data_IF_105019870813
#
_entry.id   IF_105019870813
#
_cell.length_a   1.000
_cell.length_b   1.000
_cell.length_c   1.000
_cell.angle_alpha   90.00
_cell.angle_beta   90.00
_cell.angle_gamma   90.00
#
_symmetry.space_group_name_H-M   'P 1'
#
loop_
_entity.id
_entity.type
_entity.pdbx_description
1 polymer ?
#
# COMPACT_ATOMS: atom_id res chain seq x y z
N UNK A 1 24.58 -0.34 -8.45
CA UNK A 1 23.47 0.59 -7.61
C UNK A 1 23.30 -0.10 -5.83
N UNK A 2 23.54 0.62 -5.18
CA UNK A 2 24.03 0.81 -3.74
C UNK A 2 22.56 -0.52 -3.40
N UNK A 3 23.43 -1.37 -2.62
CA UNK A 3 22.40 -2.11 -1.61
C UNK A 3 21.81 -1.78 -0.45
N UNK A 4 22.23 -0.63 -0.04
CA UNK A 4 21.04 -0.22 0.97
C UNK A 4 20.02 0.17 0.72
N UNK A 5 20.37 1.04 -0.67
CA UNK A 5 19.14 1.22 -1.49
C UNK A 5 17.79 0.43 -1.52
N UNK A 6 18.05 -1.08 -1.76
CA UNK A 6 17.20 -1.55 -2.04
C UNK A 6 16.92 -2.13 -0.84
N UNK A 7 17.07 -2.44 -0.02
CA UNK A 7 17.34 -2.64 1.06
C UNK A 7 16.18 -1.93 1.46
N UNK A 8 16.68 -0.72 1.49
CA UNK A 8 14.95 0.46 2.02
C UNK A 8 13.79 0.18 1.33
N UNK A 9 14.18 -0.17 0.27
CA UNK A 9 12.71 -0.46 -0.88
C UNK A 9 12.02 -1.91 -0.04
N UNK A 10 12.67 -2.84 0.06
CA UNK A 10 12.44 -4.21 0.65
C UNK A 10 11.97 -3.91 1.76
N UNK A 11 12.35 -3.05 2.82
CA UNK A 11 12.02 -2.85 4.02
C UNK A 11 10.33 -2.32 4.57
N UNK A 12 10.19 -1.59 3.22
CA UNK A 12 8.50 -0.93 2.88
C UNK A 12 7.66 -2.18 2.49
N UNK A 13 8.39 -3.32 1.80
CA UNK A 13 7.29 -4.17 1.19
C UNK A 13 7.16 -5.25 2.14
N UNK A 14 8.25 -5.32 3.24
CA UNK A 14 7.80 -6.30 4.75
C UNK A 14 7.12 -6.09 5.61
N UNK A 15 7.03 -4.75 5.11
CA UNK A 15 6.02 -3.87 6.53
C UNK A 15 6.51 -3.78 7.69
N UNK A 16 7.46 -3.46 8.33
CA UNK A 16 8.56 -3.31 9.44
C UNK A 16 7.55 -2.47 10.29
N UNK A 17 6.70 -1.99 10.06
CA UNK A 17 5.54 -1.35 11.26
C UNK A 17 4.92 -2.38 12.25
N UNK A 18 4.49 -3.84 11.75
CA UNK A 18 3.85 -4.71 12.14
C UNK A 18 5.10 -5.61 13.16
N UNK A 19 6.40 -5.12 12.55
CA UNK A 19 7.96 -6.04 12.87
C UNK A 19 8.45 -5.55 14.25
N UNK A 20 8.13 -4.20 14.83
CA UNK A 20 8.61 -3.43 15.31
C UNK A 20 8.78 -4.11 17.29
N UNK A 21 7.68 -5.37 17.06
CA UNK A 21 7.62 -5.77 18.20
C UNK A 21 8.08 -7.28 18.57
N UNK A 22 8.82 -7.80 17.68
CA UNK A 22 9.05 -8.87 17.61
C UNK A 22 10.40 -9.51 16.57
N UNK A 23 10.58 -8.96 16.12
CA UNK A 23 11.95 -9.91 15.26
C UNK A 23 13.12 -8.58 14.28
N UNK A 24 14.43 -9.31 14.64
CA UNK A 24 15.03 -8.36 13.70
C UNK A 24 14.80 -8.25 12.22
N UNK A 25 14.80 -6.61 11.52
CA UNK A 25 14.65 -6.39 9.96
C UNK A 25 14.96 -7.17 8.97
N UNK A 26 16.11 -8.11 9.35
CA UNK A 26 16.35 -9.11 8.05
C UNK A 26 15.71 -10.38 8.56
N UNK A 27 15.02 -10.92 9.31
CA UNK A 27 14.62 -11.95 9.29
C UNK A 27 12.78 -11.86 8.74
N UNK A 28 12.86 -10.89 8.51
CA UNK A 28 11.34 -10.30 7.99
C UNK A 28 11.55 -10.86 6.36
N UNK A 29 12.84 -10.68 6.06
CA UNK A 29 12.91 -11.28 4.54
C UNK A 29 12.86 -12.15 3.99
N UNK A 30 12.51 -13.45 4.54
CA UNK A 30 12.21 -14.63 4.62
C UNK A 30 10.56 -14.38 3.99
N UNK A 31 9.77 -13.52 4.02
CA UNK A 31 8.24 -13.76 3.60
C UNK A 31 8.33 -12.42 2.52
N UNK A 32 9.56 -12.02 2.32
CA UNK A 32 9.36 -10.91 0.77
C UNK A 32 8.82 -12.00 -0.42
N UNK A 33 7.88 -11.55 -1.37
CA UNK A 33 7.09 -11.65 -2.15
C UNK A 33 7.38 -10.78 -3.49
N UNK A 34 7.38 -11.40 -4.28
CA UNK A 34 7.52 -10.91 -5.66
C UNK A 34 6.23 -9.64 -5.79
N UNK A 35 6.25 -8.64 -6.92
CA UNK A 35 5.28 -8.10 -7.43
C UNK A 35 4.15 -8.45 -8.58
N UNK A 36 3.09 -8.40 -8.03
CA UNK A 36 2.23 -8.72 -9.21
C UNK A 36 1.70 -7.62 -9.99
N UNK A 37 1.56 -6.41 -9.72
CA UNK A 37 0.93 -5.39 -9.81
C UNK A 37 1.20 -3.86 -9.07
N UNK A 38 1.76 -2.67 -9.97
CA UNK A 38 1.75 -1.57 -9.35
C UNK A 38 0.93 -0.17 -9.64
N UNK A 39 0.34 0.39 -8.77
CA UNK A 39 -0.70 1.70 -8.90
C UNK A 39 -0.06 3.13 -8.22
N UNK A 40 -0.84 3.97 -9.00
CA UNK A 40 -0.78 5.44 -8.12
C UNK A 40 -1.16 5.51 -6.81
N UNK A 41 -0.86 6.04 -6.53
CA UNK A 41 -1.42 6.29 -4.59
C UNK A 41 -2.15 7.37 -4.65
N UNK A 42 -1.63 8.94 -5.70
CA UNK A 42 -2.36 10.11 -5.60
C UNK A 42 -3.63 9.41 -6.88
N UNK A 43 -4.35 9.17 -6.86
CA UNK A 43 -5.58 8.77 -7.27
C UNK A 43 -6.59 10.17 -6.96
N UNK A 44 -6.59 10.98 -6.25
CA UNK A 44 -7.54 12.05 -5.95
C UNK A 44 -6.60 13.47 -6.14
N UNK A 45 -7.49 14.88 -6.30
CA UNK A 45 -7.16 15.83 -5.95
C UNK A 45 -7.03 16.68 -5.22
N UNK A 46 -7.05 15.78 -3.71
CA UNK A 46 -7.15 16.82 -2.93
C UNK A 46 -6.66 15.83 -1.38
N UNK A 47 -5.63 16.97 -0.29
CA UNK A 47 -5.11 16.24 0.57
C UNK A 47 -6.11 17.05 1.83
N UNK A 48 -5.86 16.26 3.07
CA UNK A 48 -6.77 17.19 3.82
C UNK A 48 -5.43 16.54 5.50
N UNK A 49 -5.89 17.51 6.59
CA UNK A 49 -5.49 17.75 7.81
C UNK A 49 -5.85 17.90 9.01
N UNK A 50 -6.36 16.70 9.51
CA UNK A 50 -7.28 17.82 10.92
C UNK A 50 -6.48 18.01 11.97
N UNK A 51 -6.18 19.10 12.36
CA UNK A 51 -5.45 19.41 13.87
C UNK A 51 -6.59 19.09 14.56
N UNK A 52 -6.21 18.47 15.48
CA UNK A 52 -6.94 18.23 17.05
C UNK A 52 -6.73 19.14 18.59
N UNK A 53 -5.67 19.97 17.89
CA UNK A 53 -6.01 21.21 18.79
C UNK A 53 -6.49 22.46 18.48
N UNK A 54 -6.32 22.81 17.48
CA UNK A 54 -7.52 23.83 16.70
C UNK A 54 -8.94 23.43 16.45
N UNK A 55 -9.05 22.16 16.70
CA UNK A 55 -10.62 21.52 16.10
C UNK A 55 -10.86 21.64 14.54
N UNK A 56 -9.93 22.32 13.77
CA UNK A 56 -9.96 22.46 12.15
C UNK A 56 -9.25 21.98 11.71
N UNK A 57 -10.03 21.39 10.37
CA UNK A 57 -9.76 20.92 8.83
C UNK A 57 -9.26 21.98 7.72
N UNK A 58 -7.29 21.73 7.58
CA UNK A 58 -7.02 21.77 6.97
C UNK A 58 -7.02 21.46 5.60
N UNK A 59 -7.30 22.29 4.35
CA UNK A 59 -7.48 21.05 3.26
C UNK A 59 -6.39 21.90 1.56
N UNK A 60 -6.30 21.06 0.50
CA UNK A 60 -5.70 22.00 -0.40
C UNK A 60 -6.20 20.78 -1.71
N UNK A 61 -6.81 21.51 -2.66
CA UNK A 61 -6.80 20.82 -4.10
C UNK A 61 -5.53 20.68 -4.88
N UNK A 62 -5.33 20.05 -5.52
CA UNK A 62 -4.10 19.82 -6.98
C UNK A 62 -4.62 19.01 -7.86
N UNK A 63 -3.72 19.28 -9.07
CA UNK A 63 -4.40 18.06 -10.09
C UNK A 63 -3.18 16.91 -10.23
N UNK A 64 -3.82 15.93 -10.33
CA UNK A 64 -3.14 15.07 -10.05
C UNK A 64 -2.23 14.38 -11.11
N UNK A 65 -2.55 15.15 -12.31
CA UNK A 65 -1.56 15.53 -13.63
C UNK A 65 -0.28 16.80 -13.46
N UNK A 66 -0.77 17.75 -13.21
CA UNK A 66 0.52 18.36 -12.41
C UNK A 66 1.26 18.44 -11.27
N UNK A 67 2.11 17.63 -11.18
CA UNK A 67 3.17 17.12 -10.12
C UNK A 67 3.23 18.09 -9.23
N UNK A 68 3.73 19.20 -9.85
CA UNK A 68 4.07 20.55 -9.12
C UNK A 68 3.12 21.21 -8.20
N UNK A 69 1.70 21.38 -8.55
CA UNK A 69 0.75 21.67 -7.58
C UNK A 69 0.57 20.77 -6.68
N UNK A 70 0.19 18.86 -6.89
CA UNK A 70 0.50 18.19 -6.21
C UNK A 70 1.40 18.30 -4.89
N UNK A 71 2.73 18.16 -5.11
CA UNK A 71 3.97 18.44 -4.40
C UNK A 71 3.86 19.87 -3.24
N UNK A 72 3.35 21.07 -3.92
CA UNK A 72 3.09 22.08 -3.15
C UNK A 72 1.65 22.05 -2.31
N UNK A 73 0.92 21.29 -2.56
CA UNK A 73 -0.25 21.30 -1.58
C UNK A 73 -0.37 20.11 -0.37
N UNK A 74 0.64 19.36 -0.52
CA UNK A 74 1.03 18.22 0.36
C UNK A 74 2.19 18.81 0.89
N UNK A 75 2.89 19.31 0.63
CA UNK A 75 3.77 20.45 1.31
C UNK A 75 3.37 21.30 2.51
N UNK A 76 1.99 22.29 1.66
CA UNK A 76 1.97 22.84 2.57
C UNK A 76 0.65 22.20 3.76
N UNK A 77 0.13 20.83 3.70
CA UNK A 77 -0.45 20.18 4.73
C UNK A 77 1.17 19.61 5.66
N UNK A 78 1.76 19.28 4.77
CA UNK A 78 3.07 18.90 6.09
C UNK A 78 3.55 20.03 6.63
N UNK A 79 3.89 21.21 6.32
CA UNK A 79 3.71 22.75 7.12
C UNK A 79 2.97 22.44 8.57
N UNK A 80 1.73 22.23 8.18
CA UNK A 80 0.41 22.62 9.08
C UNK A 80 1.26 21.08 9.96
N UNK A 81 0.97 20.17 9.94
CA UNK A 81 1.53 18.37 10.32
C UNK A 81 2.43 19.24 11.37
N UNK A 82 4.00 19.64 10.75
CA UNK A 82 5.08 19.97 11.59
C UNK A 82 4.57 21.42 12.95
N UNK A 83 3.91 22.37 12.30
CA UNK A 83 2.90 22.88 13.20
C UNK A 83 2.64 22.56 14.22
N UNK A 84 1.60 21.75 13.90
CA UNK A 84 0.79 20.98 15.39
C UNK A 84 2.03 20.12 15.89
N UNK A 85 3.09 19.32 15.37
CA UNK A 85 3.98 18.58 16.00
C UNK A 85 4.62 18.82 16.77
N UNK A 86 5.55 19.82 16.38
CA UNK A 86 5.92 21.48 17.29
C UNK A 86 5.08 21.69 18.88
N UNK A 87 4.02 21.97 18.49
CA UNK A 87 3.60 23.10 19.35
C UNK A 87 3.01 21.97 20.34
N UNK A 88 2.91 20.20 20.53
CA UNK A 88 2.59 19.25 21.12
C UNK A 88 4.01 18.98 21.88
N UNK A 89 5.08 19.07 21.66
CA UNK A 89 6.44 18.53 21.91
C UNK A 89 6.59 19.95 22.96
N UNK A 90 6.15 21.18 22.69
CA UNK A 90 6.39 21.73 23.72
C UNK A 90 5.84 21.75 25.48
N UNK A 91 4.32 20.60 24.97
CA UNK A 91 3.37 20.16 26.13
C UNK A 91 4.27 19.20 27.49
N UNK A 92 4.34 19.46 28.71
CA UNK A 92 5.25 18.35 29.40
C UNK A 92 4.09 17.33 29.62
N UNK A 93 2.41 17.41 30.00
CA UNK A 93 1.53 16.67 29.51
C UNK A 93 0.33 16.49 28.48
N UNK A 94 1.00 16.16 27.46
CA UNK A 94 0.33 15.68 26.30
C UNK A 94 -0.05 14.79 25.88
N UNK A 95 -2.08 14.79 25.45
CA UNK A 95 -2.83 13.82 25.35
C UNK A 95 -2.70 13.28 23.86
N UNK A 96 -1.85 14.66 22.66
CA UNK A 96 -1.68 14.29 21.62
C UNK A 96 -0.79 13.54 21.18
N UNK A 97 -0.94 12.76 19.97
CA UNK A 97 0.20 12.05 19.03
C UNK A 97 0.68 12.40 18.06
N UNK A 98 2.05 12.61 17.98
CA UNK A 98 3.09 12.87 16.73
C UNK A 98 1.99 12.48 15.23
N UNK A 99 2.02 13.52 14.20
CA UNK A 99 0.93 12.68 13.05
C UNK A 99 1.87 12.52 11.95
N UNK A 100 1.85 11.81 11.64
CA UNK A 100 3.12 11.38 10.42
C UNK A 100 2.61 12.29 9.35
N UNK A 101 3.88 12.76 8.15
CA UNK A 101 3.75 13.61 7.29
C UNK A 101 2.80 12.71 5.62
N UNK A 102 1.68 13.29 5.40
CA UNK A 102 1.39 12.99 4.15
C UNK A 102 2.58 12.57 2.94
N UNK A 103 2.62 11.03 2.75
CA UNK A 103 3.80 10.55 1.95
C UNK A 103 3.71 11.67 0.67
N UNK A 104 5.00 12.04 0.24
CA UNK A 104 4.93 12.85 -1.31
C UNK A 104 5.00 12.03 -2.49
N UNK A 105 5.75 10.83 -2.21
CA UNK A 105 7.05 10.11 -3.57
C UNK A 105 6.02 8.75 -3.08
N UNK A 106 4.36 8.60 -3.47
CA UNK A 106 4.00 7.18 -3.20
C UNK A 106 3.71 6.76 -4.36
N UNK A 107 4.15 5.29 -4.47
CA UNK A 107 3.37 4.20 -5.19
C UNK A 107 2.46 3.07 -3.95
N UNK A 108 1.74 2.24 -5.03
CA UNK A 108 1.19 1.68 -4.51
C UNK A 108 1.54 0.01 -4.98
N UNK A 109 1.90 -1.18 -4.44
CA UNK A 109 2.05 -2.16 -5.23
C UNK A 109 1.42 -3.60 -4.11
N UNK A 110 0.76 -4.41 -5.08
CA UNK A 110 0.58 -6.06 -4.50
C UNK A 110 1.32 -6.98 -5.00
N UNK A 111 1.62 -7.34 -4.08
CA UNK A 111 2.40 -8.56 -3.90
C UNK A 111 1.73 -10.19 -4.53
N UNK A 112 2.47 -11.16 -4.90
CA UNK A 112 2.39 -12.16 -5.55
C UNK A 112 1.55 -12.98 -4.23
N UNK A 113 0.73 -14.08 -4.18
CA UNK A 113 0.40 -15.13 -3.66
C UNK A 113 1.53 -16.03 -3.26
N UNK A 114 1.86 -16.21 -2.26
CA UNK A 114 2.63 -17.12 -1.77
C UNK A 114 2.73 -18.57 -2.01
N UNK A 115 3.98 -19.07 -2.46
CA UNK A 115 3.77 -20.59 -3.30
C UNK A 115 3.71 -21.36 -2.38
N UNK A 116 4.35 -21.54 -1.10
CA UNK A 116 4.38 -21.85 0.53
C UNK A 116 3.04 -21.53 1.30
N UNK A 117 1.94 -21.80 1.23
CA UNK A 117 1.29 -21.47 2.48
C UNK A 117 1.76 -21.90 3.60
N UNK A 118 2.48 -21.31 4.91
CA UNK A 118 2.92 -21.81 6.31
C UNK A 118 1.67 -20.82 6.98
N UNK A 119 1.48 -21.36 8.13
CA UNK A 119 0.55 -21.02 9.14
C UNK A 119 1.15 -19.59 9.65
N UNK A 120 2.57 -19.50 9.78
CA UNK A 120 3.43 -18.84 10.30
C UNK A 120 3.60 -17.48 9.25
N UNK A 121 3.00 -17.65 7.98
CA UNK A 121 3.16 -16.43 6.95
C UNK A 121 2.23 -15.12 7.66
N UNK A 122 2.78 -13.67 7.67
CA UNK A 122 1.57 -13.06 7.98
C UNK A 122 0.80 -12.65 6.86
N UNK A 123 1.39 -13.24 5.86
CA UNK A 123 0.50 -12.62 4.50
C UNK A 123 -0.27 -13.55 3.70
N UNK A 124 -0.49 -14.75 4.90
CA UNK A 124 -1.33 -16.20 4.85
C UNK A 124 -3.27 -15.48 4.93
N UNK A 125 -3.45 -14.04 5.41
CA UNK A 125 -4.53 -14.03 6.10
C UNK A 125 -5.86 -13.31 5.59
N UNK A 126 -5.11 -12.77 4.11
CA UNK A 126 -6.47 -12.33 3.14
C UNK A 126 -5.66 -11.63 1.64
N UNK A 127 -6.06 -11.32 1.05
CA UNK A 127 -5.03 -10.26 -0.47
C UNK A 127 -5.14 -8.87 -0.12
N UNK A 128 -5.43 -8.46 0.48
CA UNK A 128 -5.60 -7.15 1.50
C UNK A 128 -4.56 -6.84 2.39
N UNK A 129 -3.65 -8.14 2.69
CA UNK A 129 -2.55 -7.88 3.50
C UNK A 129 -1.08 -8.36 2.10
N UNK A 130 -1.81 -8.03 1.14
CA UNK A 130 -0.36 -7.95 0.07
C UNK A 130 -0.11 -6.76 -0.35
N UNK A 131 -1.38 -5.77 -0.08
CA UNK A 131 -0.83 -4.24 -0.32
C UNK A 131 0.33 -3.20 0.22
N UNK A 132 1.32 -3.13 -0.74
CA UNK A 132 2.39 -1.98 0.48
C UNK A 132 2.32 -1.00 -0.25
N UNK A 133 2.71 0.26 0.48
CA UNK A 133 3.46 1.54 -0.21
C UNK A 133 4.19 1.80 -0.11
N UNK A 134 5.25 1.85 -1.36
CA UNK A 134 6.57 2.73 -1.36
C UNK A 134 6.37 4.05 -1.26
N UNK A 135 7.09 4.51 -0.57
CA UNK A 135 7.42 5.98 -0.47
C UNK A 135 8.97 6.45 -1.06
N UNK A 136 8.83 6.41 -2.27
CA UNK A 136 10.40 7.10 -2.56
C UNK A 136 10.41 7.60 -3.70
N UNK A 137 11.32 8.43 -3.79
CA UNK A 137 11.53 9.61 -4.87
C UNK A 137 12.04 8.94 -6.40
N UNK A 138 12.74 8.12 -6.18
CA UNK A 138 13.54 7.61 -7.39
C UNK A 138 12.88 6.44 -8.10
N UNK A 139 11.93 5.50 -6.95
CA UNK A 139 11.08 4.48 -7.39
C UNK A 139 9.47 5.13 -7.77
N UNK A 140 9.49 6.32 -7.37
CA UNK A 140 8.03 6.94 -7.92
C UNK A 140 8.56 7.62 -9.08
N UNK A 141 9.73 8.04 -9.62
CA UNK A 141 9.95 8.79 -10.92
C UNK A 141 10.34 7.46 -12.32
N UNK A 142 10.85 6.62 -11.33
CA UNK A 142 10.52 5.29 -12.41
C UNK A 142 9.06 4.38 -12.95
N UNK A 143 8.31 4.45 -12.02
CA UNK A 143 6.72 4.56 -11.81
C UNK A 143 5.99 5.68 -13.11
N UNK A 144 6.65 6.85 -12.69
CA UNK A 144 6.04 7.83 -13.89
C UNK A 144 6.47 8.05 -15.22
N UNK A 145 7.66 6.51 -15.56
CA UNK A 145 8.46 6.77 -17.24
C UNK A 145 7.48 5.04 -17.33
N UNK A 146 7.57 4.39 -16.88
CA UNK A 146 7.35 2.94 -17.14
C UNK A 146 5.63 2.86 -17.14
N UNK A 147 5.46 1.75 -18.12
CA UNK A 147 3.93 1.16 -17.61
C UNK A 147 3.69 0.06 -16.68
N UNK A 148 3.00 -0.70 -16.50
CA UNK A 148 2.94 -1.46 -15.09
C UNK A 148 3.95 -2.68 -15.47
N UNK A 149 3.54 -3.28 -16.43
CA UNK A 149 4.44 -4.64 -16.82
C UNK A 149 5.71 -4.07 -16.94
N UNK A 150 6.07 -3.15 -17.46
CA UNK A 150 8.00 -2.89 -17.46
C UNK A 150 8.17 -3.13 -16.25
N UNK A 151 7.30 -2.12 -15.33
CA UNK A 151 8.07 -1.50 -14.04
C UNK A 151 7.94 -2.75 -13.16
N UNK A 152 7.12 -3.69 -13.43
CA UNK A 152 6.71 -4.92 -12.29
C UNK A 152 7.79 -5.70 -12.29
N UNK A 153 8.06 -6.20 -14.16
CA UNK A 153 9.10 -7.04 -14.28
C UNK A 153 10.83 -6.70 -13.90
N UNK A 154 11.01 -5.28 -14.21
CA UNK A 154 12.08 -4.88 -14.17
C UNK A 154 12.62 -4.83 -12.53
N UNK A 155 11.20 -4.45 -11.80
CA UNK A 155 11.74 -4.31 -10.25
C UNK A 155 11.75 -5.51 -9.27
N UNK A 156 11.17 -6.95 -10.02
CA UNK A 156 11.65 -7.93 -9.42
C UNK A 156 12.37 -8.60 -9.62
N UNK A 157 13.14 -8.02 -11.11
CA UNK A 157 14.42 -8.58 -11.16
C UNK A 157 16.01 -7.57 -10.30
N UNK A 158 15.39 -6.65 -10.05
CA UNK A 158 16.34 -5.77 -9.79
C UNK A 158 16.21 -6.59 -8.37
N UNK A 159 15.01 -6.82 -7.20
CA UNK A 159 15.18 -7.25 -6.20
C UNK A 159 15.94 -8.81 -5.97
N UNK A 160 15.34 -9.55 -6.78
CA UNK A 160 15.90 -11.12 -7.73
C UNK A 160 17.38 -10.84 -7.43
N UNK A 161 18.08 -10.10 -7.89
CA UNK A 161 19.77 -9.79 -8.13
C UNK A 161 20.56 -9.16 -7.06
N UNK A 162 19.80 -8.86 -6.26
CA UNK A 162 19.89 -8.18 -4.90
C UNK A 162 19.71 -9.34 -3.86
N UNK A 163 18.89 -10.61 -3.94
CA UNK A 163 18.65 -11.38 -3.15
C UNK A 163 19.87 -12.63 -3.50
N UNK A 164 20.17 -12.66 -4.53
CA UNK A 164 21.33 -13.69 -5.04
C UNK A 164 22.61 -13.17 -4.94
N UNK A 165 22.87 -11.94 -4.98
CA UNK A 165 24.26 -10.82 -4.54
C UNK A 165 24.18 -11.44 -3.36
N UNK A 166 23.25 -11.35 -2.20
CA UNK A 166 23.63 -11.47 -0.59
C UNK A 166 23.70 -13.40 -0.29
N UNK A 167 23.16 -14.03 -1.38
CA UNK A 167 23.51 -15.44 -0.81
C UNK A 167 24.90 -15.80 -1.66
N UNK A 168 25.58 -14.82 -2.42
CA UNK A 168 26.84 -15.11 -2.97
C UNK A 168 26.90 -16.24 -3.89
N UNK A 169 25.52 -16.47 -4.72
CA UNK A 169 25.42 -17.74 -5.58
C UNK A 169 25.39 -18.86 -5.04
N UNK A 170 25.36 -18.62 -3.37
CA UNK A 170 25.10 -20.18 -3.15
C UNK A 170 23.99 -21.13 -3.38
N UNK A 171 23.91 -21.90 -3.75
CA UNK A 171 22.62 -23.00 -3.03
C UNK A 171 22.14 -22.95 -1.57
N UNK A 172 20.77 -22.43 -1.38
CA UNK A 172 21.26 -21.74 -0.02
C UNK A 172 19.91 -23.25 0.62
N UNK A 173 20.22 -24.16 1.62
CA UNK A 173 19.24 -24.78 2.32
C UNK A 173 17.98 -24.21 2.82
N UNK A 174 16.84 -24.89 2.93
CA UNK A 174 15.04 -24.50 3.16
C UNK A 174 15.62 -23.67 4.81
N UNK A 175 16.35 -23.56 5.92
CA UNK A 175 16.27 -22.72 6.78
C UNK A 175 16.75 -21.34 7.06
N UNK A 176 17.83 -21.40 5.56
CA UNK A 176 17.88 -19.73 5.36
C UNK A 176 17.32 -19.00 5.49
N UNK A 177 16.97 -17.83 5.68
CA UNK A 177 16.31 -16.83 5.61
C UNK A 177 16.35 -15.96 4.12
N UNK A 178 16.85 -16.39 3.01
CA UNK A 178 16.69 -16.16 2.14
C UNK A 178 16.33 -17.41 0.66
N UNK A 179 16.40 -18.39 0.87
CA UNK A 179 15.26 -19.56 0.64
C UNK A 179 14.54 -19.05 -0.06
N UNK A 180 13.62 -18.84 0.58
CA UNK A 180 11.71 -18.93 0.22
C UNK A 180 11.99 -17.62 -0.42
N UNK A 181 12.17 -16.60 -0.01
CA UNK A 181 12.35 -15.10 -1.31
C UNK A 181 13.06 -15.32 -2.42
N UNK A 182 14.17 -16.47 -2.75
CA UNK A 182 14.69 -16.23 -3.59
C UNK A 182 13.64 -17.20 -5.16
N UNK A 183 13.21 -18.66 -4.09
CA UNK A 183 12.36 -19.67 -4.62
C UNK A 183 10.81 -18.56 -5.12
N UNK A 184 10.31 -18.16 -4.29
CA UNK A 184 9.02 -17.22 -4.52
C UNK A 184 9.29 -16.27 -5.97
N UNK A 185 10.58 -15.60 -6.07
CA UNK A 185 10.98 -15.14 -7.15
C UNK A 185 11.10 -15.81 -8.53
N UNK A 186 12.13 -16.81 -8.42
CA UNK A 186 11.82 -17.70 -9.55
C UNK A 186 10.66 -18.36 -9.97
N UNK A 187 9.81 -18.99 -9.16
CA UNK A 187 8.81 -19.45 -9.58
C UNK A 187 7.86 -18.12 -10.02
N UNK A 188 7.68 -17.13 -10.19
CA UNK A 188 7.81 -15.82 -10.09
C UNK A 188 7.27 -15.62 -11.83
N UNK A 189 9.09 -15.73 -12.27
CA UNK A 189 9.37 -15.57 -13.70
C UNK A 189 9.19 -16.56 -14.35
N UNK A 190 9.67 -17.44 -13.97
CA UNK A 190 8.71 -18.85 -14.04
C UNK A 190 7.57 -18.80 -14.67
N UNK A 191 6.60 -19.14 -13.64
CA UNK A 191 5.04 -18.88 -14.37
C UNK A 191 4.75 -17.69 -14.90
N UNK A 192 5.31 -16.49 -15.07
CA UNK A 192 4.75 -15.16 -16.28
C UNK A 192 5.63 -15.86 -17.35
N UNK A 193 6.49 -16.55 -17.52
CA UNK A 193 7.48 -17.05 -19.09
C UNK A 193 8.06 -16.07 -19.39
N UNK A 194 8.76 -15.56 -17.87
CA UNK A 194 9.69 -14.05 -18.77
C UNK A 194 11.03 -15.05 -17.77
N UNK A 195 12.45 -14.58 -19.23
CA UNK A 195 13.85 -15.25 -18.27
C UNK A 195 14.25 -13.90 -17.65
N UNK A 196 14.51 -14.67 -16.40
CA UNK A 196 15.44 -13.68 -15.50
C UNK A 196 16.61 -13.37 -15.79
N UNK A 197 17.51 -14.48 -16.87
CA UNK A 197 18.72 -13.67 -17.27
C UNK A 197 18.31 -12.31 -18.26
N UNK A 198 17.46 -12.44 -19.23
CA UNK A 198 17.45 -11.43 -20.50
C UNK A 198 16.51 -10.34 -19.40
N UNK A 199 15.88 -10.13 -18.81
CA UNK A 199 15.51 -9.12 -18.12
C UNK A 199 16.37 -8.47 -17.41
N UNK A 200 16.04 -6.83 -18.16
CA UNK A 200 17.43 -5.87 -16.71
C UNK A 200 16.43 -5.22 -15.69
N UNK A 201 17.61 -4.82 -14.84
CA UNK A 201 17.18 -4.26 -13.87
C UNK A 201 16.76 -3.05 -14.05
N UNK A 202 15.70 -2.33 -12.85
CA UNK A 202 14.89 -1.45 -13.32
C UNK A 202 15.44 0.25 -13.53
N UNK A 203 16.70 0.45 -12.77
CA UNK A 203 17.04 1.40 -13.11
C UNK A 203 18.07 1.30 -14.24
N UNK A 204 18.49 0.11 -14.72
CA UNK A 204 19.17 -0.14 -15.91
C UNK A 204 18.19 0.08 -17.37
N UNK A 205 16.77 -0.66 -17.14
CA UNK A 205 16.02 -0.30 -18.33
C UNK A 205 15.74 0.98 -18.72
N UNK A 206 15.39 1.88 -17.00
CA UNK A 206 14.74 3.21 -17.34
C UNK A 206 15.98 4.23 -17.78
N UNK A 207 16.99 3.53 -18.64
CA UNK A 207 18.01 5.22 -18.76
C UNK A 207 17.83 5.11 -20.62
N UNK A 208 17.10 4.14 -20.58
CA UNK A 208 17.21 3.80 -22.51
C UNK A 208 15.44 3.48 -22.61
N UNK A 209 14.71 3.80 -21.74
CA UNK A 209 13.44 3.92 -22.02
C UNK A 209 13.05 5.20 -22.43
N UNK A 210 11.76 5.67 -23.17
CA UNK A 210 11.35 6.85 -23.17
C UNK A 210 9.55 6.64 -22.08
N UNK A 211 9.25 7.61 -21.54
CA UNK A 211 8.00 7.71 -21.30
C UNK A 211 7.07 7.32 -21.99
N UNK A 212 6.49 6.09 -21.40
CA UNK A 212 5.07 5.23 -21.41
C UNK A 212 3.92 6.84 -20.94
N UNK A 213 3.22 6.54 -22.62
CA UNK A 213 1.75 7.31 -22.11
C UNK A 213 0.98 6.72 -21.16
N UNK A 214 1.02 5.18 -20.34
CA UNK A 214 0.10 4.85 -19.52
C UNK A 214 1.14 4.37 -18.41
N UNK A 215 1.58 5.47 -17.46
CA UNK A 215 2.70 5.05 -16.67
C UNK A 215 1.75 4.73 -15.35
N UNK A 216 2.77 3.70 -14.40
CA UNK A 216 2.28 3.33 -12.85
C UNK A 216 1.80 4.28 -12.24
N UNK A 217 2.13 5.36 -12.22
CA UNK A 217 1.65 6.50 -11.46
C UNK A 217 0.12 6.45 -11.47
N UNK A 218 -0.33 7.07 -12.76
CA UNK A 218 -1.92 6.91 -13.39
C UNK A 218 -2.53 5.35 -13.33
N UNK A 219 -2.06 4.68 -13.42
CA UNK A 219 -2.70 3.20 -13.33
C UNK A 219 -3.77 3.25 -12.33
N UNK A 220 -4.75 2.87 -11.97
CA UNK A 220 -5.77 2.68 -11.26
C UNK A 220 -5.91 1.20 -11.16
N UNK A 221 -5.99 1.01 -9.39
CA UNK A 221 -6.53 -0.68 -8.77
C UNK A 221 -8.33 -0.60 -9.26
N UNK A 222 -8.43 -1.37 -9.77
CA UNK A 222 -9.87 -1.47 -9.83
C UNK A 222 -10.89 -1.88 -9.01
N UNK A 223 -10.06 -2.63 -7.75
CA UNK A 223 -10.53 -2.94 -5.87
C UNK A 223 -10.74 -1.27 -5.65
N UNK A 224 -10.39 -0.42 -5.77
CA UNK A 224 -10.26 0.64 -5.10
C UNK A 224 -11.38 1.92 -5.99
N UNK A 225 -11.77 1.69 -7.02
CA UNK A 225 -11.97 2.02 -8.07
C UNK A 225 -13.39 2.66 -7.45
N UNK A 226 -14.38 1.36 -7.61
CA UNK A 226 -15.51 0.76 -7.17
C UNK A 226 -16.08 1.36 -6.01
N UNK A 227 -15.14 2.12 -4.87
CA UNK A 227 -15.48 2.57 -3.95
C UNK A 227 -15.69 4.41 -4.45
N UNK A 228 -17.27 4.64 -4.26
CA UNK A 228 -17.77 5.90 -4.57
C UNK A 228 -17.72 7.09 -3.78
N UNK A 229 -16.49 7.70 -3.03
CA UNK A 229 -16.27 8.18 -2.13
C UNK A 229 -14.79 9.35 -2.55
N UNK A 230 -15.44 10.41 -2.55
CA UNK A 230 -14.36 11.37 -3.49
C UNK A 230 -13.13 11.50 -2.31
N UNK A 231 -12.16 10.24 -2.59
CA UNK A 231 -11.12 10.65 -1.89
C UNK A 231 -10.33 11.25 -1.53
N UNK A 232 -9.88 12.45 -0.52
CA UNK A 232 -9.05 13.36 -0.13
C UNK A 232 -8.33 11.95 0.80
N UNK A 233 -6.89 12.26 -0.13
CA UNK A 233 -5.82 11.91 1.18
C UNK A 233 -5.71 12.69 2.38
N UNK A 234 -6.02 11.69 3.66
CA UNK A 234 -6.09 12.58 4.91
C UNK A 234 -4.86 11.89 5.74
N UNK A 235 -4.39 12.52 5.98
CA UNK A 235 -3.72 12.74 7.34
C UNK A 235 -3.82 12.26 8.96
N UNK A 236 -3.05 11.24 9.39
CA UNK A 236 -4.08 10.23 9.86
C UNK A 236 -5.18 9.87 10.19
N UNK A 237 -5.25 9.12 8.86
CA UNK A 237 -7.09 8.80 8.18
C UNK A 237 -7.80 7.79 9.65
N UNK A 238 -7.14 7.13 10.44
CA UNK A 238 -7.61 6.69 11.72
C UNK A 238 -8.11 7.41 12.58
N UNK A 239 -8.05 8.60 12.65
CA UNK A 239 -8.54 9.70 13.41
C UNK A 239 -10.20 9.96 13.87
N UNK A 240 -10.56 9.72 14.80
CA UNK A 240 -12.08 9.72 14.97
C UNK A 240 -12.90 10.93 14.37
N UNK A 241 -12.30 11.83 14.21
CA UNK A 241 -12.62 12.96 13.31
C UNK A 241 -13.01 12.99 12.15
N UNK A 242 -12.44 12.29 11.34
CA UNK A 242 -13.07 11.40 9.71
C UNK A 242 -14.27 10.77 9.68
N UNK A 243 -14.78 9.60 10.91
CA UNK A 243 -15.76 9.19 10.78
C UNK A 243 -16.58 9.77 11.66
N UNK A 244 -18.13 9.40 11.34
CA UNK A 244 -19.06 9.87 12.67
C UNK A 244 -19.25 8.64 14.18
N UNK A 245 -18.81 7.29 13.71
CA UNK A 245 -18.50 5.96 14.59
C UNK A 245 -17.24 5.47 14.05
N UNK A 246 -16.40 4.16 15.07
CA UNK A 246 -15.44 3.50 14.99
C UNK A 246 -16.29 2.65 13.69
N UNK A 247 -17.05 2.37 13.49
CA UNK A 247 -17.38 1.13 12.58
C UNK A 247 -17.48 2.04 10.73
N UNK A 248 -17.84 3.01 10.88
CA UNK A 248 -17.42 4.30 9.61
C UNK A 248 -16.31 4.21 9.48
N UNK A 249 -15.29 4.17 10.42
CA UNK A 249 -14.10 4.49 10.30
C UNK A 249 -13.01 3.60 9.82
N UNK A 250 -13.60 2.28 11.04
CA UNK A 250 -13.33 0.94 9.98
C UNK A 250 -13.59 0.45 8.98
N UNK A 251 -14.49 0.76 8.07
CA UNK A 251 -14.97 0.72 6.70
C UNK A 251 -13.89 1.99 6.31
N UNK A 252 -13.79 2.78 6.33
CA UNK A 252 -13.53 4.31 5.70
C UNK A 252 -11.58 3.49 5.64
N UNK A 253 -11.64 2.73 6.75
CA UNK A 253 -10.25 2.54 6.47
C UNK A 253 -9.89 0.80 5.38
N UNK A 254 -10.50 0.42 5.90
CA UNK A 254 -10.59 -1.23 4.94
C UNK A 254 -10.29 -0.17 3.15
N UNK A 255 -11.54 0.81 3.23
CA UNK A 255 -11.37 1.17 2.28
C UNK A 255 -10.05 2.06 1.57
N UNK A 256 -9.61 2.37 2.36
CA UNK A 256 -8.61 3.23 1.73
C UNK A 256 -7.56 2.47 1.91
N UNK A 257 -7.27 1.30 2.86
CA UNK A 257 -6.00 0.59 2.22
C UNK A 257 -6.23 -1.03 1.02
N UNK A 258 -7.44 -0.73 0.71
CA UNK A 258 -7.96 -1.67 -0.45
C UNK A 258 -8.37 -3.26 -0.16
N UNK A 259 -8.85 -3.33 1.19
CA UNK A 259 -9.40 -4.18 2.01
C UNK A 259 -11.02 -4.34 2.34
N UNK A 260 -11.91 -3.78 1.42
CA UNK A 260 -13.01 -3.89 2.13
C UNK A 260 -13.49 -4.81 1.90
N UNK A 261 -13.21 -5.34 0.22
CA UNK A 261 -13.63 -6.28 -0.72
C UNK A 261 -13.61 -7.34 -0.02
N UNK A 262 -12.50 -7.75 0.49
CA UNK A 262 -12.06 -8.96 1.28
C UNK A 262 -12.57 -9.49 2.62
N UNK A 263 -12.92 -8.16 3.08
CA UNK A 263 -13.06 -7.79 4.95
C UNK A 263 -14.74 -8.52 4.42
N UNK A 264 -15.16 -8.36 3.47
CA UNK A 264 -16.66 -8.25 2.90
C UNK A 264 -16.88 -10.57 2.15
N UNK A 265 -15.81 -10.32 1.38
CA UNK A 265 -15.97 -12.09 1.20
C UNK A 265 -16.19 -12.93 1.62
N UNK A 266 -15.58 -12.78 3.38
CA UNK A 266 -16.44 -14.48 3.59
C UNK A 266 -18.06 -13.73 4.34
N UNK A 267 -18.67 -12.66 4.33
CA UNK A 267 -19.79 -12.37 4.33
C UNK A 267 -20.58 -12.49 3.16
N UNK A 268 -19.93 -13.30 2.47
CA UNK A 268 -21.34 -13.24 1.12
C UNK A 268 -21.55 -14.32 1.44
N UNK A 269 -22.65 -15.08 0.55
CA UNK A 269 -23.58 -16.09 0.61
C UNK A 269 -22.94 -17.22 -0.44
N UNK A 270 -22.15 -18.72 0.13
CA UNK A 270 -21.36 -19.62 -0.56
C UNK A 270 -22.35 -19.50 -2.36
N UNK A 271 -23.28 -19.19 -2.46
CA UNK A 271 -23.91 -19.19 -4.13
C UNK A 271 -24.02 -18.29 -5.03
N UNK A 272 -24.13 -17.41 -3.94
CA UNK A 272 -24.54 -16.42 -4.39
C UNK A 272 -23.76 -15.04 -4.32
N UNK A 273 -23.30 -14.47 -5.11
CA UNK A 273 -22.27 -12.79 -5.39
C UNK A 273 -23.38 -11.52 -4.23
N UNK A 274 -24.05 -12.20 -3.09
CA UNK A 274 -25.14 -11.34 -2.54
C UNK A 274 -24.53 -11.61 -0.88
N UNK A 275 -24.28 -10.08 -0.29
CA UNK A 275 -23.48 -9.98 0.90
C UNK A 275 -24.40 -10.36 2.00
N UNK A 276 -24.16 -11.18 2.94
CA UNK A 276 -25.14 -11.61 4.00
C UNK A 276 -24.87 -10.14 4.83
N UNK A 277 -26.02 -9.01 5.03
CA UNK A 277 -25.48 -8.14 5.78
C UNK A 277 -25.85 -8.21 7.68
N UNK A 278 -26.64 -9.18 8.22
CA UNK A 278 -26.20 -10.06 8.96
C UNK A 278 -25.22 -10.40 9.75
N UNK A 279 -24.61 -11.30 8.69
CA UNK A 279 -22.99 -11.06 9.40
C UNK A 279 -22.14 -10.81 9.11
N UNK A 280 -22.23 -9.42 8.27
CA UNK A 280 -21.64 -8.27 7.88
C UNK A 280 -21.47 -7.19 9.34
N UNK A 281 -22.83 -7.23 9.33
CA UNK A 281 -23.33 -6.37 10.69
C UNK A 281 -22.63 -6.92 12.04
N UNK A 282 -22.33 -8.27 12.13
CA UNK A 282 -21.86 -8.45 13.74
C UNK A 282 -20.37 -8.28 12.97
N UNK A 283 -19.74 -8.85 12.42
CA UNK A 283 -18.56 -8.84 12.10
C UNK A 283 -17.85 -7.04 12.09
N UNK A 284 -18.51 -6.21 11.79
CA UNK A 284 -18.70 -4.56 11.68
C UNK A 284 -18.75 -4.08 13.33
N UNK A 285 -19.24 -5.20 14.24
CA UNK A 285 -20.09 -4.68 15.26
C UNK A 285 -20.84 -3.25 15.07
N UNK A 286 -21.73 -3.34 14.69
CA UNK A 286 -22.74 -2.46 14.37
C UNK A 286 -24.29 -3.17 14.29
N UNK A 287 -25.52 -2.08 13.71
CA UNK A 287 -27.09 -3.04 13.04
C UNK A 287 -26.80 -3.20 11.74
N UNK A 288 -27.37 -3.88 11.51
CA UNK A 288 -27.49 -4.06 9.69
C UNK A 288 -28.17 -3.17 9.31
N UNK A 289 -28.74 -2.61 10.00
CA UNK A 289 -29.62 -1.03 8.56
C UNK A 289 -28.05 -0.09 8.62
N UNK A 290 -26.92 -0.30 9.93
CA UNK A 290 -26.03 0.74 9.31
C UNK A 290 -24.99 0.39 8.95
N UNK A 291 -24.90 -0.91 8.85
CA UNK A 291 -23.86 -1.66 7.88
C UNK A 291 -24.43 -1.11 6.50
N UNK A 292 -25.29 -1.55 5.99
CA UNK A 292 -26.12 -1.15 4.59
C UNK A 292 -25.45 0.26 4.34
N UNK A 293 -26.25 1.08 5.27
CA UNK A 293 -25.66 2.45 5.24
C UNK A 293 -24.60 3.09 4.67
N UNK A 294 -23.84 2.40 5.44
CA UNK A 294 -22.49 2.26 5.13
C UNK A 294 -21.95 2.10 3.90
N UNK A 295 -22.37 0.75 3.86
CA UNK A 295 -21.87 0.37 2.59
C UNK A 295 -22.37 1.58 1.23
N UNK A 296 -23.77 1.35 1.60
CA UNK A 296 -24.30 2.33 0.40
C UNK A 296 -23.87 3.41 0.25
N UNK A 297 -23.62 4.26 1.53
CA UNK A 297 -22.15 5.47 1.05
C UNK A 297 -21.37 5.84 0.74
N UNK A 298 -20.41 4.51 1.32
CA UNK A 298 -19.29 4.59 0.38
C UNK A 298 -18.66 3.39 -0.27
N UNK A 299 -19.31 2.32 -0.19
CA UNK A 299 -18.85 1.25 -1.12
C UNK A 299 -20.18 0.52 -1.85
N UNK A 300 -20.98 1.41 -3.13
CA UNK A 300 -22.15 1.01 -3.54
C UNK A 300 -22.27 -0.18 -4.86
N UNK A 301 -21.14 -0.43 -5.04
CA UNK A 301 -21.17 -1.56 -5.56
C UNK A 301 -20.94 -2.57 -4.82
N UNK A 302 -20.56 -2.95 -4.05
CA UNK A 302 -20.87 -4.23 -3.00
C UNK A 302 -22.40 -4.44 -2.86
N UNK A 303 -23.34 -3.32 -2.67
CA UNK A 303 -24.48 -3.54 -3.14
C UNK A 303 -26.00 -3.48 -4.06
N UNK A 304 -25.25 -3.32 -5.19
CA UNK A 304 -25.96 -3.31 -6.57
C UNK A 304 -25.15 -4.29 -7.09
N UNK A 305 -25.95 -5.49 -6.70
CA UNK A 305 -26.26 -6.72 -7.71
C UNK A 305 -27.80 -7.08 -7.16
#
# INVERSE_FOLDING_TARGET
>A
MNQDYIYKIISQMVDDDQAKNRNTPRSLLRYLLPIDKAFGYYTSNKVEFYDPKQKQIFYRNFNVKNEDTRLQSIDYINGRIDYFNRSIQSVKNNSYKVIDHVKKWAIKIRLSKPIIETDRNPFNRNESSLIRIINDKKMYNAASVLKNTDFVICLNKTIYDYLTKLSGGKQLVPQNTLYQPILEYEDWFMSSGISIEDTPSLFDYLKVKSPSKNPVVYALDKMTNKINVTYSIRANPEDKKWYSSRTEGKVINLIESGLLEDYVSDCKFKNIDKINMKKLSEKLNCSDKTAKKLLALHAPHLIDD
#
